data_IF_458582181835
#
_entry.id   IF_458582181835
#
_cell.length_a   1.000
_cell.length_b   1.000
_cell.length_c   1.000
_cell.angle_alpha   90.00
_cell.angle_beta   90.00
_cell.angle_gamma   90.00
#
_symmetry.space_group_name_H-M   'P 1'
#
loop_
_entity.id
_entity.type
_entity.pdbx_description
1 polymer ?
#
# COMPACT_ATOMS: atom_id res chain seq x y z
N UNK A 1 14.14 7.28 -28.72
CA UNK A 1 12.94 6.09 -28.05
C UNK A 1 14.08 5.53 -26.89
N UNK A 2 13.29 5.72 -25.73
CA UNK A 2 13.40 5.31 -24.57
C UNK A 2 13.09 3.94 -24.63
N UNK A 3 13.28 2.88 -24.18
CA UNK A 3 11.83 1.60 -24.06
C UNK A 3 11.80 1.84 -22.62
N UNK A 4 9.93 1.82 -22.76
CA UNK A 4 9.53 1.51 -21.82
C UNK A 4 9.84 0.73 -20.60
N UNK A 5 10.53 0.57 -19.72
CA UNK A 5 10.76 -0.16 -18.91
C UNK A 5 9.60 -0.75 -17.80
N UNK A 6 9.28 -2.13 -18.49
CA UNK A 6 8.12 -2.72 -17.60
C UNK A 6 8.40 -3.46 -16.72
N UNK A 7 7.91 -2.85 -15.50
CA UNK A 7 8.19 -3.43 -14.03
C UNK A 7 7.52 -5.14 -14.04
N UNK A 8 7.78 -6.41 -13.71
CA UNK A 8 7.04 -7.83 -13.74
C UNK A 8 6.85 -7.98 -11.96
N UNK A 9 6.13 -8.55 -11.82
CA UNK A 9 6.00 -9.21 -10.14
C UNK A 9 7.51 -9.39 -9.75
N UNK A 10 8.19 -10.20 -10.18
CA UNK A 10 9.26 -11.24 -10.00
C UNK A 10 10.17 -9.74 -9.90
N UNK A 11 10.16 -8.63 -10.74
CA UNK A 11 11.26 -7.77 -11.17
C UNK A 11 11.05 -6.83 -9.47
N UNK A 12 10.00 -6.77 -8.74
CA UNK A 12 9.41 -5.54 -7.78
C UNK A 12 9.77 -6.58 -6.56
N UNK A 13 10.25 -8.09 -6.38
CA UNK A 13 9.81 -9.03 -5.20
C UNK A 13 11.90 -9.14 -5.48
N UNK A 14 12.04 -8.80 -6.21
CA UNK A 14 14.01 -9.05 -6.19
C UNK A 14 14.46 -7.45 -5.74
N UNK A 15 13.99 -6.14 -6.06
CA UNK A 15 13.88 -5.28 -5.39
C UNK A 15 14.58 -4.94 -4.10
N UNK A 16 15.44 -4.71 -3.70
CA UNK A 16 16.28 -3.86 -2.29
C UNK A 16 15.59 -2.71 -2.01
N UNK A 17 15.28 -2.02 -0.95
CA UNK A 17 15.35 -0.58 -0.45
C UNK A 17 16.18 0.23 -1.59
N UNK A 18 17.44 0.30 -1.77
CA UNK A 18 17.94 0.71 -2.59
C UNK A 18 18.01 1.02 -3.98
N UNK A 19 17.18 -0.11 -4.57
CA UNK A 19 16.60 0.05 -5.69
C UNK A 19 15.41 0.45 -6.10
N UNK A 20 14.44 0.33 -4.80
CA UNK A 20 13.41 1.18 -5.11
C UNK A 20 13.43 2.52 -4.97
N UNK A 21 14.60 3.08 -3.94
CA UNK A 21 15.58 4.60 -3.84
C UNK A 21 15.77 5.04 -5.38
N UNK A 22 16.70 4.39 -6.03
CA UNK A 22 17.61 4.97 -6.94
C UNK A 22 16.45 4.85 -8.17
N UNK A 23 15.19 4.29 -8.02
CA UNK A 23 13.88 4.12 -9.12
C UNK A 23 13.48 6.16 -8.70
N UNK A 24 13.29 6.20 -7.42
CA UNK A 24 12.58 7.45 -6.73
C UNK A 24 13.15 8.87 -7.25
N UNK A 25 14.73 8.60 -7.23
CA UNK A 25 16.05 9.89 -7.52
C UNK A 25 16.03 10.01 -8.78
N UNK A 26 15.45 8.97 -9.37
CA UNK A 26 15.13 9.45 -11.42
C UNK A 26 14.38 10.46 -12.06
N UNK A 27 13.60 10.59 -10.85
CA UNK A 27 12.25 11.38 -10.81
C UNK A 27 10.93 11.49 -10.71
N UNK A 28 9.96 12.27 -10.89
CA UNK A 28 8.73 12.40 -11.21
C UNK A 28 7.85 11.48 -12.06
N UNK A 29 8.68 11.05 -13.00
CA UNK A 29 7.78 9.68 -13.75
C UNK A 29 8.48 8.13 -13.70
N UNK A 30 9.64 8.32 -13.18
CA UNK A 30 10.18 6.95 -12.86
C UNK A 30 9.34 6.30 -11.53
N UNK A 31 8.93 7.33 -10.49
CA UNK A 31 8.35 7.16 -9.26
C UNK A 31 6.73 6.65 -9.71
N UNK A 32 6.48 7.76 -10.65
CA UNK A 32 4.98 7.17 -11.11
C UNK A 32 4.74 6.27 -11.61
N UNK A 33 5.91 5.61 -12.48
CA UNK A 33 6.06 4.01 -13.29
C UNK A 33 6.24 3.61 -12.28
N UNK A 34 6.99 3.04 -11.44
CA UNK A 34 6.99 2.23 -10.46
C UNK A 34 6.02 2.06 -9.46
N UNK A 35 4.93 3.39 -9.17
CA UNK A 35 3.98 3.33 -8.21
C UNK A 35 2.90 2.50 -9.17
N UNK A 36 2.36 2.95 -10.34
CA UNK A 36 1.75 2.37 -11.11
C UNK A 36 1.89 1.12 -11.92
N UNK A 37 3.06 0.00 -11.28
CA UNK A 37 3.60 -1.04 -11.62
C UNK A 37 3.25 -2.11 -10.04
N UNK A 38 3.26 -1.42 -8.92
CA UNK A 38 2.86 -1.72 -7.72
C UNK A 38 1.09 -1.66 -7.84
N UNK A 39 0.18 -1.40 -8.10
CA UNK A 39 -0.44 -0.85 -8.05
C UNK A 39 -1.53 -1.59 -9.43
N UNK A 40 -1.18 -2.12 -10.66
CA UNK A 40 -1.36 -2.61 -11.32
C UNK A 40 -0.99 -4.50 -11.12
N UNK A 41 -0.05 -5.01 -9.89
CA UNK A 41 -0.01 -6.06 -9.38
C UNK A 41 -0.89 -6.52 -8.54
N UNK A 42 -1.57 -4.98 -7.26
CA UNK A 42 -2.41 -5.38 -7.00
C UNK A 42 -3.59 -5.82 -7.24
N UNK A 43 -3.82 -5.72 -8.57
CA UNK A 43 -5.47 -6.09 -9.52
C UNK A 43 -6.42 -6.18 -8.83
N UNK A 44 -6.38 -4.68 -8.26
CA UNK A 44 -7.75 -4.70 -6.71
C UNK A 44 -8.92 -4.58 -7.50
N UNK A 45 -10.27 -4.72 -7.19
CA UNK A 45 -11.67 -4.62 -7.53
C UNK A 45 -11.87 -3.24 -7.83
N UNK A 46 -12.53 -2.79 -8.82
CA UNK A 46 -12.99 -1.47 -9.20
C UNK A 46 -14.01 -0.63 -7.82
N UNK A 47 -14.50 -1.37 -6.71
CA UNK A 47 -14.61 -0.71 -5.51
C UNK A 47 -13.64 -0.44 -4.78
N UNK A 48 -12.36 -0.81 -5.16
CA UNK A 48 -11.50 0.15 -4.35
C UNK A 48 -10.75 0.93 -5.37
N UNK A 49 -10.90 2.54 -4.77
CA UNK A 49 -9.74 3.49 -5.13
C UNK A 49 -8.57 3.61 -4.56
N UNK A 50 -7.33 4.28 -5.80
CA UNK A 50 -6.55 4.22 -5.07
C UNK A 50 -5.59 5.23 -5.97
N UNK A 51 -4.86 6.15 -4.96
CA UNK A 51 -3.98 6.88 -5.29
C UNK A 51 -2.51 6.74 -4.72
N UNK A 52 -2.03 7.08 -5.51
CA UNK A 52 0.00 7.09 -5.13
C UNK A 52 0.41 8.45 -4.74
N UNK A 53 1.61 8.52 -3.64
CA UNK A 53 2.09 9.99 -3.90
C UNK A 53 3.07 10.34 -5.18
N UNK A 54 3.37 11.71 -5.80
CA UNK A 54 3.68 12.03 -6.67
C UNK A 54 5.08 12.29 -6.17
N UNK A 55 5.25 13.29 -5.77
CA UNK A 55 6.12 14.25 -5.09
C UNK A 55 6.47 14.01 -3.01
N UNK A 56 5.58 14.79 -2.66
CA UNK A 56 5.99 14.51 -1.58
C UNK A 56 4.60 14.81 -0.68
N UNK A 57 3.40 14.85 -1.12
CA UNK A 57 1.83 15.32 -0.83
C UNK A 57 1.81 14.82 0.39
N UNK A 58 2.29 13.31 0.94
CA UNK A 58 2.63 13.11 1.84
C UNK A 58 3.66 12.91 2.65
N UNK A 59 4.61 13.54 2.61
CA UNK A 59 5.91 13.66 3.14
C UNK A 59 7.32 12.78 2.33
N UNK A 60 6.75 11.70 1.46
CA UNK A 60 8.00 11.60 0.32
C UNK A 60 8.65 10.51 0.68
N UNK A 61 8.42 10.18 1.70
CA UNK A 61 9.57 8.81 2.57
C UNK A 61 9.58 8.11 1.92
N UNK A 62 8.71 7.09 1.17
CA UNK A 62 8.69 5.85 0.90
C UNK A 62 8.76 6.17 -0.74
N UNK A 63 9.49 5.00 -1.47
CA UNK A 63 9.43 5.52 -2.78
C UNK A 63 8.21 5.05 -3.38
N UNK A 64 7.10 3.84 -3.17
CA UNK A 64 6.06 4.10 -3.56
C UNK A 64 5.72 3.78 -1.98
N UNK A 65 4.01 5.14 -2.05
CA UNK A 65 3.02 5.14 -1.52
C UNK A 65 2.08 5.36 -1.46
N UNK A 66 0.94 4.11 -1.18
CA UNK A 66 0.07 4.16 -1.92
C UNK A 66 -0.92 4.28 -1.09
N UNK A 67 -1.98 4.70 -1.31
CA UNK A 67 -3.13 5.30 0.01
C UNK A 67 -4.66 4.36 -1.05
N UNK A 68 -5.27 3.75 -0.54
CA UNK A 68 -6.53 3.24 -0.32
C UNK A 68 -7.72 3.20 0.07
N UNK A 69 -8.65 2.95 -0.76
CA UNK A 69 -10.19 3.14 0.11
C UNK A 69 -11.27 2.38 -0.51
N UNK A 70 -11.71 1.73 0.33
CA UNK A 70 -13.37 1.32 -0.22
C UNK A 70 -14.44 2.43 -0.27
N UNK A 71 -14.62 2.14 -2.11
CA UNK A 71 -15.98 3.38 -1.72
C UNK A 71 -17.01 3.36 -0.94
N UNK A 72 -17.34 2.19 -0.20
CA UNK A 72 -18.50 1.89 0.59
C UNK A 72 -17.79 3.00 2.24
N UNK A 73 -16.62 2.98 2.38
CA UNK A 73 -16.00 3.29 3.46
C UNK A 73 -14.59 4.61 3.12
N UNK A 74 -14.84 5.74 2.02
CA UNK A 74 -14.41 6.28 1.70
C UNK A 74 -13.14 7.08 2.14
N UNK A 75 -13.49 7.88 3.68
CA UNK A 75 -13.17 8.59 4.62
C UNK A 75 -12.19 7.19 5.40
N UNK A 76 -11.87 6.06 5.32
CA UNK A 76 -11.07 5.17 5.47
C UNK A 76 -9.49 5.17 4.53
N UNK A 77 -8.60 5.49 5.36
CA UNK A 77 -7.51 5.60 4.11
C UNK A 77 -6.50 4.21 4.89
N UNK A 78 -6.57 3.31 3.87
CA UNK A 78 -5.43 2.24 3.83
C UNK A 78 -4.09 2.46 3.23
N UNK A 79 -3.01 2.40 3.62
CA UNK A 79 -1.64 2.43 3.25
C UNK A 79 -0.64 1.27 2.70
N UNK A 80 -0.27 1.02 1.47
CA UNK A 80 0.61 0.48 1.36
C UNK A 80 1.78 1.09 1.24
N UNK A 81 3.20 0.47 1.57
CA UNK A 81 4.54 1.60 1.40
C UNK A 81 5.56 0.47 1.31
N UNK A 82 6.47 0.70 -0.01
CA UNK A 82 7.33 0.11 0.09
C UNK A 82 8.54 0.20 1.17
N UNK A 83 9.55 -0.96 0.60
CA UNK A 83 11.01 0.13 1.07
C UNK A 83 11.39 0.90 0.91
N UNK A 84 12.41 1.54 1.66
CA UNK A 84 12.91 3.08 1.79
C UNK A 84 14.22 2.78 2.56
N UNK A 85 15.52 3.67 2.18
CA UNK A 85 16.01 4.07 3.14
C UNK A 85 16.19 4.11 4.47
N UNK A 86 15.08 3.91 5.16
CA UNK A 86 14.62 4.10 6.80
C UNK A 86 14.14 2.64 6.87
N UNK A 87 13.94 2.19 6.26
CA UNK A 87 12.79 0.35 6.58
C UNK A 87 13.59 -0.79 4.82
N UNK A 88 13.38 -1.74 5.73
CA UNK A 88 14.08 -2.77 3.99
C UNK A 88 12.47 -3.69 4.09
N UNK A 89 11.62 -3.34 4.60
CA UNK A 89 10.11 -3.72 4.53
C UNK A 89 9.21 -3.03 3.92
N UNK A 90 8.26 -3.57 3.17
CA UNK A 90 7.09 -3.32 2.76
C UNK A 90 6.04 -3.19 3.74
N UNK A 91 5.06 -2.36 4.11
CA UNK A 91 3.94 -2.12 5.16
C UNK A 91 2.67 -2.30 4.17
N UNK A 92 1.83 -3.29 5.06
CA UNK A 92 -0.08 -2.59 4.92
C UNK A 92 -0.26 -2.07 5.97
N UNK A 93 -1.15 -0.55 6.29
CA UNK A 93 -1.42 -0.05 7.50
C UNK A 93 -2.18 0.69 7.25
N UNK A 94 -3.02 0.48 8.59
CA UNK A 94 -4.41 1.19 9.11
C UNK A 94 -4.34 2.55 10.09
N UNK A 95 -4.30 4.06 9.27
CA UNK A 95 -4.18 4.66 10.73
C UNK A 95 -5.70 4.98 11.36
N UNK A 96 -5.79 5.41 12.69
CA UNK A 96 -6.88 5.28 13.45
C UNK A 96 -6.80 5.92 14.71
N UNK A 97 -7.63 6.40 15.60
CA UNK A 97 -7.54 7.31 16.40
C UNK A 97 -7.17 8.81 15.85
N UNK A 98 -7.89 9.02 14.71
CA UNK A 98 -7.38 10.52 14.08
C UNK A 98 -5.89 10.53 13.93
N UNK A 99 -5.49 9.64 13.28
CA UNK A 99 -3.68 8.87 13.22
C UNK A 99 -2.20 8.74 14.18
N UNK A 100 -3.21 8.82 15.74
CA UNK A 100 -2.28 8.43 16.73
C UNK A 100 -1.75 7.14 16.90
N UNK A 101 -3.12 6.24 15.86
CA UNK A 101 -2.60 4.57 15.85
C UNK A 101 -2.30 3.85 14.96
N UNK A 102 -1.87 3.04 15.04
CA UNK A 102 -1.50 2.24 13.27
C UNK A 102 -1.76 0.91 13.69
N UNK A 103 -2.51 0.35 12.67
CA UNK A 103 -2.62 -1.25 12.87
C UNK A 103 -2.00 -1.77 11.42
N UNK A 104 -0.73 -2.41 11.60
CA UNK A 104 -0.12 -2.92 10.85
C UNK A 104 -0.94 -4.72 10.45
N UNK A 105 -1.50 -4.28 9.01
CA UNK A 105 -2.02 -6.18 8.92
C UNK A 105 -1.21 -7.05 8.00
N UNK A 106 0.47 -6.28 6.89
CA UNK A 106 1.48 -6.85 5.91
C UNK A 106 2.48 -5.95 6.22
N UNK A 107 3.34 -7.07 6.74
CA UNK A 107 4.80 -6.59 7.17
C UNK A 107 6.03 -7.57 6.33
N UNK A 108 6.76 -7.69 5.12
CA UNK A 108 7.12 -8.47 4.64
C UNK A 108 8.48 -7.70 3.91
N UNK A 109 9.86 -8.24 3.85
CA UNK A 109 11.31 -8.13 3.07
C UNK A 109 10.73 -8.02 1.45
N UNK A 110 9.71 -8.94 1.35
CA UNK A 110 9.11 -9.15 -0.45
C UNK A 110 7.65 -8.46 -1.03
N UNK A 111 7.66 -8.14 -1.79
CA UNK A 111 6.42 -7.95 -2.13
C UNK A 111 4.94 -8.83 -2.52
N UNK A 112 4.46 -9.20 -1.97
CA UNK A 112 3.54 -10.51 -2.12
C UNK A 112 1.79 -10.02 -1.64
N UNK A 113 1.20 -9.37 -3.61
CA UNK A 113 0.03 -8.77 -3.60
C UNK A 113 -0.88 -10.08 -3.44
N UNK A 114 -0.91 -11.04 -3.77
CA UNK A 114 -1.71 -12.14 -3.12
C UNK A 114 -2.12 -11.93 -1.62
N UNK A 115 -1.15 -11.80 -1.02
CA UNK A 115 -1.17 -11.19 0.74
C UNK A 115 -1.49 -10.25 1.20
N UNK A 116 -1.42 -9.09 0.37
CA UNK A 116 -2.21 -8.00 0.06
C UNK A 116 -3.63 -8.06 0.34
N UNK A 117 -3.59 -8.80 -1.16
CA UNK A 117 -4.90 -8.49 -1.22
C UNK A 117 -6.46 -9.59 -0.62
N UNK A 118 -5.81 -10.41 0.11
CA UNK A 118 -6.19 -11.30 1.22
C UNK A 118 -6.74 -10.47 2.77
N UNK A 119 -5.77 -9.51 2.71
CA UNK A 119 -5.98 -8.80 4.00
C UNK A 119 -7.32 -7.65 3.73
N UNK A 120 -7.21 -6.95 2.15
CA UNK A 120 -8.17 -5.91 1.93
C UNK A 120 -9.28 -6.99 1.51
N UNK A 121 -9.39 -8.26 0.73
CA UNK A 121 -10.88 -8.58 1.09
C UNK A 121 -11.12 -8.83 2.24
N UNK A 122 -10.76 -9.11 3.58
CA UNK A 122 -11.28 -8.82 4.82
C UNK A 122 -11.18 -8.19 5.13
N UNK A 123 -10.91 -6.48 4.63
CA UNK A 123 -11.28 -5.21 5.50
C UNK A 123 -12.60 -4.77 4.34
N UNK A 124 -12.92 -5.94 3.13
CA UNK A 124 -14.11 -5.35 2.31
C UNK A 124 -15.38 -6.10 2.89
N UNK A 125 -15.23 -7.11 3.86
CA UNK A 125 -16.39 -7.97 4.13
C UNK A 125 -16.49 -7.26 5.05
N UNK A 126 -15.70 -6.67 6.39
CA UNK A 126 -16.22 -5.80 7.74
C UNK A 126 -16.57 -4.36 7.02
N UNK A 127 -16.34 -3.96 5.80
CA UNK A 127 -16.81 -2.62 5.47
C UNK A 127 -18.06 -3.06 4.98
N UNK A 128 -18.39 -4.43 4.29
CA UNK A 128 -19.91 -4.61 3.98
C UNK A 128 -20.59 -5.08 4.79
N UNK A 129 -20.19 -5.15 6.36
CA UNK A 129 -20.67 -5.27 7.71
C UNK A 129 -21.22 -4.51 8.17
N UNK A 130 -20.52 -3.34 7.87
CA UNK A 130 -21.19 -2.05 8.63
C UNK A 130 -20.02 -1.37 9.48
N UNK A 131 -18.64 -1.91 9.21
CA UNK A 131 -17.90 -1.08 9.58
C UNK A 131 -16.98 -0.25 9.10
N UNK A 132 -17.36 1.58 8.98
CA UNK A 132 -17.05 2.29 8.12
C UNK A 132 -16.11 2.79 8.44
N UNK A 133 -15.59 3.15 9.87
CA UNK A 133 -14.93 3.60 10.57
C UNK A 133 -13.64 3.05 10.80
N UNK A 134 -12.44 3.82 10.80
CA UNK A 134 -10.77 3.44 10.98
C UNK A 134 -11.32 2.67 12.08
N UNK A 135 -11.20 3.06 13.50
CA UNK A 135 -11.51 2.37 14.61
C UNK A 135 -12.06 1.36 14.60
N UNK A 136 -13.11 1.32 14.11
CA UNK A 136 -13.67 -0.09 14.37
C UNK A 136 -13.35 -1.41 13.55
N UNK A 137 -12.32 -1.08 11.91
CA UNK A 137 -11.46 -1.64 11.69
C UNK A 137 -10.38 -2.22 11.54
N UNK A 138 -9.64 -1.16 12.57
CA UNK A 138 -8.85 -1.61 13.61
C UNK A 138 -8.84 -2.60 14.79
N UNK A 139 -9.92 -2.61 15.44
CA UNK A 139 -10.57 -3.73 16.08
C UNK A 139 -10.57 -4.65 15.48
N UNK A 140 -12.32 -5.01 14.61
CA UNK A 140 -11.99 -5.64 13.60
C UNK A 140 -10.66 -6.53 13.04
N UNK A 141 -9.62 -6.16 12.75
CA UNK A 141 -8.36 -6.58 12.20
C UNK A 141 -7.47 -7.28 13.20
N UNK A 142 -7.64 -6.68 14.43
CA UNK A 142 -7.28 -7.20 15.88
C UNK A 142 -7.60 -8.26 16.72
N UNK A 143 -8.99 -8.60 16.52
CA UNK A 143 -10.02 -9.25 16.88
C UNK A 143 -9.93 -10.47 15.80
N UNK A 144 -9.77 -10.20 14.45
CA UNK A 144 -9.41 -11.58 13.95
C UNK A 144 -8.19 -11.92 13.33
N UNK A 145 -7.27 -11.50 14.05
CA UNK A 145 -5.91 -11.69 14.42
C UNK A 145 -4.92 -11.63 13.02
N UNK A 146 -5.25 -10.39 12.25
CA UNK A 146 -4.78 -9.92 11.20
C UNK A 146 -4.10 -8.66 10.96
N UNK A 147 -3.97 -8.13 12.31
CA UNK A 147 -2.43 -7.23 12.75
C UNK A 147 -1.12 -8.36 13.36
N UNK A 148 -0.09 -7.32 12.44
CA UNK A 148 0.98 -7.98 13.18
C UNK A 148 1.82 -7.64 13.60
#
# INVERSE_FOLDING_TARGET
MTQEEKFTLLKLQAFTSTDFEQYRERGEVFRQTLSSAVIACLSLPEYWGVDCEFRQEWGGEYPVHLRLNCKMAPTVYIEIVSPSHESPYWYGRLWFEDGESVAWFYSRDCFEPDSIRGVLDILAEYIHAGYTQANELAVALRMGGHVV
#
